data_IF_862264967741
#
_entry.id   IF_862264967741
#
_cell.length_a   1.000
_cell.length_b   1.000
_cell.length_c   1.000
_cell.angle_alpha   90.00
_cell.angle_beta   90.00
_cell.angle_gamma   90.00
#
_symmetry.space_group_name_H-M   'P 1'
#
loop_
_entity.id
_entity.type
_entity.pdbx_description
1 polymer ?
#
# COMPACT_ATOMS: atom_id res chain seq x y z
N UNK A 1 4.20 7.87 22.84
CA UNK A 1 2.63 8.67 22.00
C UNK A 1 2.74 8.49 21.24
N UNK A 2 1.26 8.28 20.69
CA UNK A 2 0.83 7.86 19.22
C UNK A 2 0.87 8.87 18.79
N UNK A 3 1.25 8.90 17.54
CA UNK A 3 1.14 9.95 16.40
C UNK A 3 0.62 9.34 14.96
N UNK A 4 0.07 10.25 14.03
CA UNK A 4 -0.66 10.67 13.17
C UNK A 4 0.00 11.21 11.70
N UNK A 5 0.61 10.73 10.75
CA UNK A 5 1.30 11.68 10.27
C UNK A 5 0.60 11.33 8.62
N UNK A 6 0.44 12.59 7.36
CA UNK A 6 -0.32 12.37 6.50
C UNK A 6 0.52 12.82 5.34
N UNK A 7 1.08 11.47 4.55
CA UNK A 7 1.95 11.91 3.54
C UNK A 7 1.40 12.07 1.98
N UNK A 8 0.94 13.18 1.65
CA UNK A 8 0.66 13.07 -0.21
C UNK A 8 1.15 12.42 -0.62
N UNK A 9 1.11 12.15 -1.63
CA UNK A 9 1.73 10.84 -2.75
C UNK A 9 2.66 11.70 -3.31
N UNK A 10 1.85 12.82 -3.59
CA UNK A 10 2.36 13.87 -4.91
C UNK A 10 3.81 14.79 -4.28
N UNK A 11 3.52 15.00 -3.22
CA UNK A 11 4.62 15.70 -2.73
C UNK A 11 5.51 14.60 -2.40
N UNK A 12 5.59 13.30 -2.62
CA UNK A 12 6.99 12.79 -2.43
C UNK A 12 7.75 12.81 -3.66
N UNK A 13 9.08 13.14 -4.02
CA UNK A 13 10.12 12.97 -5.27
C UNK A 13 9.27 11.56 -6.16
N UNK A 14 9.72 11.11 -7.34
CA UNK A 14 9.11 10.28 -8.27
C UNK A 14 10.91 9.73 -8.14
N UNK A 15 11.21 8.28 -8.02
CA UNK A 15 12.82 7.73 -8.54
C UNK A 15 12.37 7.14 -9.92
N UNK A 16 12.74 7.90 -10.71
CA UNK A 16 12.88 6.68 -12.25
C UNK A 16 13.46 5.33 -12.12
N UNK A 17 12.79 4.61 -12.59
CA UNK A 17 13.73 3.16 -12.83
C UNK A 17 14.63 3.13 -13.77
N UNK A 18 14.85 2.32 -13.60
CA UNK A 18 16.88 2.55 -14.56
C UNK A 18 16.34 2.15 -15.49
N UNK A 19 15.18 1.06 -15.62
CA UNK A 19 15.57 0.47 -17.30
C UNK A 19 14.25 1.41 -17.83
N UNK A 20 13.63 2.82 -17.38
CA UNK A 20 12.54 3.56 -17.83
C UNK A 20 10.87 3.09 -17.75
N UNK A 21 10.70 2.12 -17.13
CA UNK A 21 9.54 1.58 -17.25
C UNK A 21 8.79 2.42 -16.05
N UNK A 22 8.85 2.93 -15.33
CA UNK A 22 8.10 3.43 -14.46
C UNK A 22 8.60 4.35 -13.18
N UNK A 23 8.31 4.91 -12.63
CA UNK A 23 8.86 5.35 -11.50
C UNK A 23 8.51 5.04 -9.93
N UNK A 24 8.95 5.05 -8.79
CA UNK A 24 8.59 4.61 -7.68
C UNK A 24 8.63 6.30 -6.73
N UNK A 25 7.89 5.75 -5.68
CA UNK A 25 7.68 7.20 -4.36
C UNK A 25 7.42 6.43 -3.01
N UNK A 26 8.61 5.78 -2.64
CA UNK A 26 8.70 5.72 -1.18
C UNK A 26 8.37 6.73 0.02
N UNK A 27 7.45 6.13 0.25
CA UNK A 27 6.60 7.20 1.04
C UNK A 27 6.79 6.58 2.49
N UNK A 28 6.88 5.95 3.20
CA UNK A 28 7.53 5.26 4.18
C UNK A 28 8.86 4.03 4.60
N UNK A 29 9.73 4.13 5.65
CA UNK A 29 10.72 2.85 5.81
C UNK A 29 10.77 3.01 7.07
N UNK A 30 11.10 1.49 7.54
CA UNK A 30 10.97 1.03 9.11
C UNK A 30 12.52 0.40 9.03
N UNK A 31 13.45 0.08 10.30
CA UNK A 31 13.73 1.38 10.68
C UNK A 31 14.18 2.90 9.62
N UNK A 32 13.78 3.94 10.00
CA UNK A 32 13.56 5.28 8.46
C UNK A 32 14.57 5.00 8.07
N UNK A 33 15.07 5.61 6.77
CA UNK A 33 16.21 5.93 6.30
C UNK A 33 16.99 4.89 4.80
N UNK A 34 17.85 5.17 4.39
CA UNK A 34 18.00 3.89 3.46
C UNK A 34 18.32 3.18 3.47
N UNK A 35 18.19 1.41 2.96
CA UNK A 35 18.59 0.47 2.87
C UNK A 35 19.64 0.34 4.13
N UNK A 36 19.46 -1.02 4.99
CA UNK A 36 18.80 -2.08 5.02
C UNK A 36 17.58 -1.21 5.84
N UNK A 37 16.01 -1.18 5.08
CA UNK A 37 14.90 -1.56 5.59
C UNK A 37 14.36 -2.92 5.86
N UNK A 38 13.55 -2.79 7.05
CA UNK A 38 12.51 -3.81 7.03
C UNK A 38 11.32 -4.21 6.84
N UNK A 39 10.61 -2.60 6.65
CA UNK A 39 9.23 -2.78 5.75
C UNK A 39 9.54 -1.30 5.14
N UNK A 40 8.95 -1.21 3.84
CA UNK A 40 8.99 -0.61 2.79
C UNK A 40 7.58 -0.03 2.17
N UNK A 41 6.86 1.13 2.65
CA UNK A 41 5.75 1.38 1.72
C UNK A 41 5.82 2.59 0.13
N UNK A 42 5.66 2.08 -0.56
CA UNK A 42 5.96 3.05 -2.03
C UNK A 42 4.83 2.90 -2.28
N UNK A 43 4.69 3.89 -3.70
CA UNK A 43 3.41 3.58 -4.85
C UNK A 43 4.75 4.08 -6.11
N UNK A 44 4.64 3.17 -6.84
CA UNK A 44 4.83 2.82 -8.36
C UNK A 44 3.79 3.30 -9.39
N UNK A 45 4.67 4.16 -10.09
CA UNK A 45 3.85 4.34 -11.59
C UNK A 45 4.46 3.40 -12.87
N UNK A 46 3.58 2.69 -12.95
CA UNK A 46 4.18 1.42 -14.03
C UNK A 46 3.33 2.26 -15.42
N UNK A 47 4.26 2.87 -16.33
CA UNK A 47 4.52 2.80 -17.61
C UNK A 47 4.41 2.15 -19.01
N UNK A 48 4.77 1.20 -19.11
CA UNK A 48 4.94 0.04 -20.03
C UNK A 48 5.43 -1.52 -19.26
N UNK A 49 4.57 -2.60 -20.06
CA UNK A 49 5.45 -3.69 -19.70
C UNK A 49 6.90 -4.00 -19.38
N UNK A 50 7.06 -5.02 -18.70
CA UNK A 50 8.12 -5.40 -18.19
C UNK A 50 8.68 -6.24 -17.16
N UNK A 51 9.86 -6.78 -16.20
CA UNK A 51 9.75 -7.63 -15.23
C UNK A 51 9.82 -6.38 -14.10
N UNK A 52 9.06 -7.00 -12.96
CA UNK A 52 9.36 -6.78 -11.62
C UNK A 52 11.03 -7.07 -11.51
N UNK A 53 11.70 -6.09 -10.86
CA UNK A 53 12.71 -6.03 -9.85
C UNK A 53 11.98 -7.63 -8.83
N UNK A 54 13.59 -8.45 -8.90
CA UNK A 54 13.70 -9.19 -7.98
C UNK A 54 14.04 -8.54 -6.16
N UNK A 55 13.71 -9.62 -5.28
CA UNK A 55 13.84 -8.77 -4.00
C UNK A 55 14.18 -10.28 -3.25
N UNK A 56 14.92 -10.72 -2.85
CA UNK A 56 15.51 -12.02 -2.26
C UNK A 56 15.29 -11.76 -0.83
N UNK A 57 14.38 -12.67 0.06
CA UNK A 57 14.05 -12.74 1.17
C UNK A 57 12.89 -11.72 1.21
N UNK A 58 12.36 -10.85 0.45
CA UNK A 58 11.30 -10.09 0.82
C UNK A 58 10.03 -10.68 0.70
N UNK A 59 9.21 -10.39 1.14
CA UNK A 59 7.72 -10.44 1.54
C UNK A 59 6.79 -9.40 0.25
N UNK A 60 6.09 -9.16 -0.62
CA UNK A 60 5.81 -8.19 -1.47
C UNK A 60 4.02 -8.62 -0.99
N UNK A 61 3.62 -7.41 -0.44
CA UNK A 61 1.77 -7.10 -1.36
C UNK A 61 1.86 -5.66 -2.04
N UNK A 62 1.05 -6.25 -3.37
CA UNK A 62 1.13 -4.97 -4.61
C UNK A 62 -0.85 -4.47 -5.19
N UNK A 63 -1.07 -3.66 -4.99
CA UNK A 63 -2.75 -3.43 -5.25
C UNK A 63 -2.31 -2.76 -6.19
N UNK A 64 -3.44 -2.62 -7.78
CA UNK A 64 -3.89 -1.38 -8.54
C UNK A 64 -4.68 -0.28 -7.65
N UNK A 65 -3.96 0.64 -7.67
CA UNK A 65 -4.87 1.87 -7.26
C UNK A 65 -5.20 2.66 -8.20
N UNK A 66 -5.30 2.79 -9.58
CA UNK A 66 -5.49 3.38 -10.73
C UNK A 66 -5.16 2.90 -12.04
N UNK A 67 -6.04 3.31 -12.45
CA UNK A 67 -5.76 2.15 -14.57
C UNK A 67 -7.00 1.14 -14.63
N UNK A 68 -6.45 0.38 -15.87
CA UNK A 68 -7.31 -0.69 -16.02
C UNK A 68 -6.71 -1.90 -15.65
N UNK A 69 -5.81 -2.15 -14.86
CA UNK A 69 -4.81 -3.08 -13.96
C UNK A 69 -3.60 -3.56 -14.99
N UNK A 70 -3.41 -4.50 -14.58
CA UNK A 70 -2.04 -5.69 -14.57
C UNK A 70 -2.10 -6.88 -14.84
N UNK A 71 -1.39 -7.78 -15.75
CA UNK A 71 -1.08 -9.32 -15.52
C UNK A 71 0.38 -9.08 -15.00
N UNK A 72 0.30 -10.44 -14.09
CA UNK A 72 1.41 -10.43 -12.98
C UNK A 72 1.58 -12.36 -13.41
N UNK A 73 2.43 -12.28 -14.55
CA UNK A 73 3.15 -13.91 -14.39
C UNK A 73 3.83 -14.68 -13.09
N UNK A 74 3.00 -15.05 -12.39
CA UNK A 74 3.69 -15.96 -11.03
C UNK A 74 3.05 -17.42 -11.37
N UNK A 75 4.41 -18.17 -10.46
CA UNK A 75 4.74 -19.37 -11.17
C UNK A 75 3.49 -20.48 -10.57
N UNK A 76 1.97 -19.68 -9.58
CA UNK A 76 0.69 -20.66 -9.66
C UNK A 76 0.48 -20.02 -10.99
N UNK A 77 0.59 -19.75 -11.89
CA UNK A 77 -0.65 -19.15 -13.38
C UNK A 77 -0.86 -17.85 -12.96
N UNK A 78 -0.61 -17.19 -14.18
CA UNK A 78 -0.87 -15.52 -14.72
C UNK A 78 -1.89 -14.90 -13.71
N UNK A 79 -1.47 -13.73 -12.83
CA UNK A 79 -2.53 -13.23 -12.10
C UNK A 79 -3.36 -11.82 -12.14
N UNK A 80 -4.30 -11.82 -12.88
CA UNK A 80 -5.14 -10.63 -13.57
C UNK A 80 -5.51 -9.80 -12.24
N UNK A 81 -4.96 -8.10 -12.12
CA UNK A 81 -5.24 -7.57 -11.06
C UNK A 81 -5.87 -5.89 -11.50
N UNK A 82 -6.43 -5.45 -10.95
CA UNK A 82 -7.42 -4.01 -11.31
C UNK A 82 -7.68 -3.55 -9.87
N UNK A 83 -8.35 -2.37 -9.73
CA UNK A 83 -8.79 -1.50 -8.49
C UNK A 83 -9.60 -2.19 -7.89
N UNK A 84 -10.21 -3.47 -8.31
CA UNK A 84 -11.26 -4.19 -7.48
C UNK A 84 -10.66 -5.45 -6.76
N UNK A 85 -9.59 -5.96 -7.77
CA UNK A 85 -8.75 -7.08 -7.11
C UNK A 85 -8.32 -6.94 -5.91
N UNK A 86 -8.40 -7.95 -5.03
CA UNK A 86 -8.09 -7.75 -3.28
C UNK A 86 -6.29 -7.64 -3.29
N UNK A 87 -5.50 -7.19 -2.60
CA UNK A 87 -4.08 -7.12 -2.72
C UNK A 87 -3.51 -8.64 -2.29
N UNK A 88 -2.56 -8.25 -3.97
CA UNK A 88 -1.63 -9.57 -3.59
C UNK A 88 -0.42 -9.46 -3.27
N UNK A 89 -0.43 -10.94 -2.38
CA UNK A 89 0.88 -11.13 -1.77
C UNK A 89 1.86 -12.35 -2.48
N UNK A 90 2.86 -12.16 -2.96
CA UNK A 90 4.30 -12.70 -3.34
C UNK A 90 5.60 -12.99 -2.75
N UNK A 91 6.28 -13.71 -3.09
CA UNK A 91 7.83 -13.52 -2.76
C UNK A 91 8.47 -12.82 -3.86
N UNK A 92 9.06 -12.08 -3.29
CA UNK A 92 9.97 -10.90 -3.97
C UNK A 92 10.92 -10.93 -4.84
N UNK A 93 11.62 -12.46 -4.88
CA UNK A 93 12.32 -13.25 -5.46
C UNK A 93 11.64 -13.56 -7.01
N UNK A 94 10.19 -13.73 -6.71
CA UNK A 94 9.44 -14.71 -7.92
C UNK A 94 9.49 -13.44 -9.23
N UNK A 95 9.83 -11.70 -8.63
CA UNK A 95 9.91 -10.75 -10.03
C UNK A 95 8.93 -11.11 -11.49
N UNK A 96 7.77 -11.22 -10.93
CA UNK A 96 6.78 -11.60 -12.63
C UNK A 96 6.71 -10.43 -13.61
N UNK A 97 7.12 -11.04 -14.75
CA UNK A 97 6.49 -10.35 -15.78
C UNK A 97 5.34 -9.48 -15.57
N UNK A 98 5.37 -8.20 -15.54
CA UNK A 98 4.05 -7.31 -15.82
C UNK A 98 3.67 -7.15 -17.14
N UNK A 99 2.33 -6.96 -17.50
CA UNK A 99 1.64 -6.62 -18.40
C UNK A 99 0.61 -5.73 -18.32
N UNK A 100 0.67 -4.39 -19.03
CA UNK A 100 -0.57 -3.32 -18.51
C UNK A 100 -1.57 -3.83 -19.61
N UNK A 101 -2.27 -3.62 -18.57
CA UNK A 101 -3.96 -4.18 -19.53
C UNK A 101 -4.78 -3.32 -20.12
N UNK A 102 -4.45 -1.79 -20.32
CA UNK A 102 -4.74 -1.01 -20.95
C UNK A 102 -4.22 0.45 -20.51
N UNK A 103 -2.92 0.84 -21.14
CA UNK A 103 -2.07 2.09 -20.35
C UNK A 103 -1.55 1.99 -18.88
N UNK A 104 -1.09 2.98 -18.82
CA UNK A 104 -0.27 3.24 -17.40
C UNK A 104 -1.28 2.81 -16.23
N UNK A 105 -0.57 2.38 -15.08
CA UNK A 105 -1.26 1.81 -13.80
C UNK A 105 -0.31 3.10 -12.46
N UNK A 106 -1.52 3.15 -11.78
CA UNK A 106 -0.69 3.36 -9.68
C UNK A 106 -0.56 2.40 -9.07
N UNK A 107 0.47 2.09 -8.82
CA UNK A 107 0.26 1.00 -7.91
C UNK A 107 0.57 1.07 -6.07
N UNK A 108 0.30 0.50 -5.42
CA UNK A 108 0.67 0.42 -3.77
C UNK A 108 1.71 -0.77 -3.98
N UNK A 109 3.01 -0.88 -3.06
CA UNK A 109 3.49 -1.72 -2.90
C UNK A 109 4.26 -1.83 -1.34
N UNK A 110 3.86 -2.53 -0.67
CA UNK A 110 4.71 -2.77 0.69
C UNK A 110 5.50 -4.15 0.46
N UNK A 111 6.62 -3.78 1.18
CA UNK A 111 8.03 -4.83 0.93
C UNK A 111 8.05 -5.23 2.53
N UNK A 112 8.29 -6.03 2.97
CA UNK A 112 8.69 -6.87 3.92
C UNK A 112 10.28 -7.66 4.36
N UNK A 113 11.10 -7.16 4.74
CA UNK A 113 11.97 -8.19 4.79
C UNK A 113 11.36 -9.67 5.55
N UNK A 114 11.83 -10.65 5.13
CA UNK A 114 11.60 -11.59 6.05
C UNK A 114 12.03 -12.14 7.28
N UNK A 115 10.96 -12.20 8.61
CA UNK A 115 11.82 -12.66 9.36
C UNK A 115 12.16 -11.46 9.78
N UNK A 116 11.47 -10.14 9.71
CA UNK A 116 11.79 -8.86 10.28
C UNK A 116 10.16 -8.83 10.94
N UNK A 117 9.37 -9.09 11.05
CA UNK A 117 7.94 -8.83 11.53
C UNK A 117 6.87 -9.37 10.68
N UNK A 118 5.24 -9.16 10.87
CA UNK A 118 4.41 -9.21 10.25
C UNK A 118 4.23 -7.71 9.80
N UNK A 119 3.48 -8.31 8.21
CA UNK A 119 2.76 -7.29 7.62
C UNK A 119 1.84 -7.54 7.26
N UNK A 120 0.36 -6.60 7.14
CA UNK A 120 -1.00 -7.21 6.05
C UNK A 120 -0.92 -6.04 5.50
N UNK A 121 -2.14 -5.76 4.10
CA UNK A 121 -2.82 -5.10 3.68
C UNK A 121 -4.09 -5.61 3.18
N UNK A 122 -4.97 -4.67 3.60
CA UNK A 122 -6.38 -5.32 3.14
C UNK A 122 -7.20 -3.83 2.27
N UNK A 123 -8.11 -4.58 1.56
CA UNK A 123 -9.02 -3.67 1.04
C UNK A 123 -10.00 -2.65 2.57
N UNK A 124 -9.86 -1.48 2.41
CA UNK A 124 -10.45 -0.60 3.10
C UNK A 124 -11.72 -0.14 2.64
N UNK A 125 -13.18 -0.68 3.70
CA UNK A 125 -14.45 -0.44 3.42
C UNK A 125 -15.18 0.57 4.09
N UNK A 126 -15.62 2.08 3.11
CA UNK A 126 -16.41 2.91 3.94
C UNK A 126 -17.65 2.14 5.35
N UNK A 127 -17.74 2.91 6.29
CA UNK A 127 -18.56 2.24 7.45
C UNK A 127 -17.76 0.97 8.21
N UNK A 128 -17.18 -0.19 7.27
CA UNK A 128 -16.73 -1.18 8.12
C UNK A 128 -15.45 -1.05 9.22
N UNK A 129 -15.52 -1.59 10.32
CA UNK A 129 -14.43 -1.34 11.59
C UNK A 129 -13.53 -2.48 10.89
N UNK A 130 -12.19 -1.48 10.88
CA UNK A 130 -11.00 -2.49 11.32
C UNK A 130 -10.49 -2.58 12.44
N UNK A 131 -10.04 -3.69 13.02
CA UNK A 131 -8.97 -4.14 14.25
C UNK A 131 -8.15 -4.49 14.48
N UNK A 132 -7.00 -3.88 14.77
CA UNK A 132 -5.60 -4.80 14.33
C UNK A 132 -4.99 -4.48 15.95
N UNK A 133 -3.93 -5.07 16.40
CA UNK A 133 -2.87 -4.98 17.43
C UNK A 133 -1.69 -4.60 17.02
N UNK A 134 -1.50 -4.35 15.25
CA UNK A 134 -0.07 -3.68 15.08
C UNK A 134 0.01 -2.24 15.53
N UNK A 135 1.54 -2.49 16.18
CA UNK A 135 1.85 -0.99 16.61
C UNK A 135 2.29 0.34 15.31
N UNK A 136 2.14 0.00 14.47
CA UNK A 136 2.06 0.89 13.27
C UNK A 136 1.21 -0.12 12.18
N UNK A 137 -0.13 1.27 11.88
CA UNK A 137 -0.88 1.12 10.48
C UNK A 137 -1.06 2.49 9.79
N UNK A 138 -1.29 2.27 9.02
CA UNK A 138 -2.23 3.19 7.93
C UNK A 138 -2.97 3.05 7.54
N UNK A 139 -3.49 4.19 6.54
CA UNK A 139 -4.62 4.21 5.41
C UNK A 139 -4.23 4.81 4.17
N UNK A 140 -4.09 3.55 2.87
CA UNK A 140 -3.58 4.83 1.66
C UNK A 140 -4.73 5.04 1.32
N UNK A 141 -5.55 6.36 0.73
CA UNK A 141 -6.45 6.60 -0.14
C UNK A 141 -6.43 7.08 -1.50
N UNK A 142 -7.08 6.90 -2.22
CA UNK A 142 -7.30 7.13 -3.83
C UNK A 142 -8.23 8.78 -3.77
N UNK A 143 -9.24 8.57 -3.08
CA UNK A 143 -10.17 9.74 -2.92
C UNK A 143 -9.99 10.27 -1.61
N UNK A 144 -10.89 11.69 -1.02
CA UNK A 144 -10.62 11.76 0.18
C UNK A 144 -11.92 11.18 1.11
N UNK A 145 -11.61 11.16 2.28
CA UNK A 145 -12.15 10.10 2.98
C UNK A 145 -12.11 11.14 4.34
N UNK A 146 -12.94 10.35 5.47
CA UNK A 146 -12.44 11.21 6.82
C UNK A 146 -12.44 9.31 7.21
N UNK A 147 -10.86 9.60 8.38
CA UNK A 147 -10.60 8.79 9.21
C UNK A 147 -10.72 8.64 10.54
N UNK A 148 -11.60 7.56 10.94
CA UNK A 148 -12.07 7.56 12.32
C UNK A 148 -11.39 6.57 13.45
N UNK A 149 -10.82 6.88 14.73
CA UNK A 149 -9.55 6.08 15.44
C UNK A 149 -9.95 5.97 16.43
N UNK A 150 -10.63 4.71 16.99
CA UNK A 150 -11.95 4.85 18.25
C UNK A 150 -13.02 5.88 18.42
N UNK A 151 -13.28 6.44 19.50
CA UNK A 151 -14.00 7.44 19.55
C UNK A 151 -13.20 8.80 19.75
N UNK A 152 -12.53 8.99 19.02
CA UNK A 152 -11.67 10.40 18.86
C UNK A 152 -12.62 11.02 17.42
N UNK A 153 -12.21 12.20 17.34
CA UNK A 153 -12.86 13.23 16.49
C UNK A 153 -12.21 12.74 14.59
N UNK A 154 -13.33 12.36 14.28
CA UNK A 154 -12.77 12.29 12.54
C UNK A 154 -11.83 13.58 12.18
N UNK A 155 -10.58 12.48 11.28
CA UNK A 155 -9.88 13.67 10.88
C UNK A 155 -10.08 12.91 9.10
N UNK A 156 -9.98 14.28 8.37
CA UNK A 156 -9.81 14.14 6.66
C UNK A 156 -8.31 13.84 6.45
N UNK A 157 -8.43 12.92 5.60
CA UNK A 157 -7.46 12.09 4.49
C UNK A 157 -7.59 12.45 3.49
N UNK A 158 -6.63 13.59 2.93
CA UNK A 158 -6.93 13.81 0.94
C UNK A 158 -7.13 12.96 0.22
N UNK A 159 -7.04 13.00 -0.84
CA UNK A 159 -7.33 11.44 -2.01
C UNK A 159 -5.39 11.65 -1.95
N UNK A 160 -5.16 10.65 -2.85
CA UNK A 160 -3.87 10.00 -3.13
C UNK A 160 -2.67 10.31 -1.64
N UNK A 161 -3.11 10.23 -0.65
CA UNK A 161 -2.35 10.12 0.83
C UNK A 161 -2.68 9.02 1.56
N UNK A 162 -1.26 8.39 2.33
CA UNK A 162 -0.79 7.61 3.00
C UNK A 162 -0.85 8.32 4.55
N UNK A 163 -2.20 7.85 5.67
CA UNK A 163 -2.29 8.60 6.73
C UNK A 163 -1.99 7.30 7.61
N UNK A 164 -0.57 7.45 8.39
CA UNK A 164 0.59 6.59 9.27
C UNK A 164 -0.11 6.92 10.52
N UNK A 165 0.15 5.86 11.33
CA UNK A 165 0.24 6.28 12.55
C UNK A 165 1.16 5.05 13.35
N UNK A 166 1.71 5.37 14.60
CA UNK A 166 1.73 4.83 15.68
C UNK A 166 0.63 4.72 16.28
N UNK A 167 0.17 3.55 16.47
CA UNK A 167 -1.11 2.91 16.99
C UNK A 167 -0.53 2.08 18.37
N UNK A 168 -2.03 2.19 19.61
CA UNK A 168 -2.00 1.31 20.80
C UNK A 168 -2.56 0.26 20.18
N UNK A 169 -1.92 -1.01 20.80
CA UNK A 169 -2.62 -1.98 20.91
C UNK A 169 -4.37 -1.92 20.77
N UNK A 170 -5.21 -2.56 19.68
CA UNK A 170 -5.99 -2.58 19.80
C UNK A 170 -7.65 -1.65 19.48
N UNK A 171 -6.82 -0.40 18.51
CA UNK A 171 -7.80 0.66 18.03
C UNK A 171 -8.32 -0.05 17.32
N UNK A 172 -9.90 0.87 17.32
CA UNK A 172 -10.57 0.20 16.20
C UNK A 172 -10.68 1.40 14.89
N UNK A 173 -10.34 1.04 13.28
CA UNK A 173 -10.18 2.14 12.95
C UNK A 173 -11.03 1.79 12.03
N UNK A 174 -11.92 3.11 11.29
CA UNK A 174 -13.39 3.09 10.22
C UNK A 174 -12.97 4.26 9.15
N UNK A 175 -13.14 4.28 7.89
CA UNK A 175 -13.31 5.22 7.79
C UNK A 175 -14.73 5.42 7.01
N UNK A 176 -15.21 6.76 6.59
CA UNK A 176 -16.36 7.25 6.08
C UNK A 176 -16.05 7.81 4.66
N UNK A 177 -17.26 8.12 3.84
CA UNK A 177 -17.37 9.28 2.70
C UNK A 177 -18.84 9.53 2.80
N UNK A 178 -18.86 10.53 2.16
CA UNK A 178 -20.42 11.42 2.08
C UNK A 178 -21.63 10.82 1.28
N UNK A 179 -20.84 9.53 0.81
CA UNK A 179 -22.07 8.62 0.09
C UNK A 179 -22.16 7.77 0.54
N UNK A 180 -21.29 7.36 1.42
CA UNK A 180 -21.17 5.81 1.85
C UNK A 180 -20.22 4.68 1.66
N UNK A 181 -19.77 5.08 0.44
CA UNK A 181 -19.16 4.16 -0.69
C UNK A 181 -17.78 5.03 -1.00
N UNK A 182 -16.84 4.24 -1.42
CA UNK A 182 -15.67 4.76 -2.37
C UNK A 182 -16.67 5.10 -3.89
N UNK A 183 -16.08 6.16 -4.43
CA UNK A 183 -16.26 6.21 -5.97
C UNK A 183 -16.06 5.26 -6.78
N UNK A 184 -16.50 5.00 -8.11
CA UNK A 184 -16.24 4.51 -9.29
C UNK A 184 -14.83 4.55 -9.42
N UNK A 185 -14.16 3.26 -9.33
CA UNK A 185 -12.31 3.34 -9.47
C UNK A 185 -11.69 4.17 -8.46
N UNK A 186 -12.11 4.28 -7.54
CA UNK A 186 -11.35 4.96 -6.06
C UNK A 186 -11.33 3.63 -5.21
N UNK A 187 -9.99 3.80 -4.61
CA UNK A 187 -9.32 2.34 -3.20
C UNK A 187 -8.90 3.12 -2.53
N UNK A 188 -9.34 2.52 -1.58
CA UNK A 188 -8.39 2.56 -0.45
C UNK A 188 -8.03 1.44 0.37
N UNK A 189 -7.02 0.89 0.88
CA UNK A 189 -6.22 0.25 1.55
C UNK A 189 -5.37 0.00 3.44
N UNK A 190 -6.22 -0.63 4.56
CA UNK A 190 -5.63 -0.46 5.49
C UNK A 190 -4.15 -1.37 5.06
N UNK A 191 -3.37 -0.88 5.69
CA UNK A 191 -1.56 -1.77 6.05
C UNK A 191 -1.54 -1.30 7.38
N UNK A 192 -0.66 -2.80 7.76
CA UNK A 192 -0.62 -3.53 9.53
C UNK A 192 0.81 -3.65 9.37
N UNK A 193 1.76 -3.16 10.14
CA UNK A 193 2.66 -3.52 10.36
C UNK A 193 3.17 -3.77 12.04
N UNK A 194 3.96 -5.10 12.33
CA UNK A 194 4.68 -5.38 13.85
C UNK A 194 6.16 -5.97 13.45
N UNK A 195 7.13 -4.98 14.15
CA UNK A 195 8.11 -5.54 13.78
C UNK A 195 8.63 -6.74 14.76
N UNK A 196 9.59 -7.90 14.33
CA UNK A 196 9.83 -8.46 14.98
C UNK A 196 10.27 -7.91 16.52
N UNK A 197 9.97 -9.05 17.53
CA UNK A 197 10.96 -8.47 18.82
C UNK A 197 12.76 -8.76 18.39
N UNK A 198 13.22 -7.77 19.05
CA UNK A 198 14.51 -7.83 19.38
C UNK A 198 15.21 -8.89 19.89
#
# INVERSE_FOLDING_TARGET
MTWLQHIAIDRVPPQPWRNGGGSTRELFTWPGGAAPWQLRISVADITRDGPFSAFDGVDRWFAVLQGAGVQLALPGGPQRLDVHSPPLQFAGEQAPDCRLTDGPTRDLNLMLQRGAGQAAVLAAVPGQAWHDAAPLRALLTTTPVQLQIDDRSAQAVGAWTLALASAAAGQRWSLSTPSGALPAGQRACWLAFTPAPR
#
